data_IF_303836192498
#
_entry.id   IF_303836192498
#
_cell.length_a   1.000
_cell.length_b   1.000
_cell.length_c   1.000
_cell.angle_alpha   90.00
_cell.angle_beta   90.00
_cell.angle_gamma   90.00
#
_symmetry.space_group_name_H-M   'P 1'
#
loop_
_entity.id
_entity.type
_entity.pdbx_description
1 polymer ?
#
# COMPACT_ATOMS: atom_id res chain seq x y z
N UNK A 1 -5.63 -6.48 7.26
CA UNK A 1 -6.12 -7.33 6.02
C UNK A 1 -7.44 -6.03 5.74
N UNK A 2 -6.70 -6.13 4.45
CA UNK A 2 -7.53 -4.91 3.82
C UNK A 2 -8.62 -5.55 2.70
N UNK A 3 -10.05 -5.11 3.00
CA UNK A 3 -11.23 -5.70 2.57
C UNK A 3 -11.21 -5.03 1.21
N UNK A 4 -10.99 -4.22 0.86
CA UNK A 4 -11.29 -3.62 -0.49
C UNK A 4 -9.58 -2.80 -1.33
N UNK A 5 -8.68 -3.14 -1.10
CA UNK A 5 -7.87 -2.33 -1.35
C UNK A 5 -7.47 -1.30 -1.00
N UNK A 6 -7.98 -0.88 0.24
CA UNK A 6 -7.97 0.39 0.78
C UNK A 6 -7.38 0.35 1.93
N UNK A 7 -6.44 1.13 2.98
CA UNK A 7 -6.52 1.30 4.06
C UNK A 7 -6.78 2.41 4.88
N UNK A 8 -7.37 2.12 6.46
CA UNK A 8 -8.41 3.22 6.69
C UNK A 8 -7.46 3.53 8.06
N UNK A 9 -7.12 4.44 8.08
CA UNK A 9 -6.11 5.26 9.26
C UNK A 9 -6.08 6.84 9.70
N UNK A 10 -6.04 6.97 10.62
CA UNK A 10 -6.25 8.52 11.19
C UNK A 10 -7.44 8.94 10.43
N UNK A 11 -8.59 8.43 10.67
CA UNK A 11 -10.15 8.94 9.77
C UNK A 11 -10.05 9.23 8.45
N UNK A 12 -8.66 8.91 7.44
CA UNK A 12 -8.47 8.87 6.65
C UNK A 12 -8.47 7.29 5.82
N UNK A 13 -9.38 7.44 4.54
CA UNK A 13 -8.98 6.41 3.74
C UNK A 13 -8.50 6.24 2.64
N UNK A 14 -7.10 5.61 2.36
CA UNK A 14 -6.42 5.81 1.18
C UNK A 14 -6.45 4.80 0.56
N UNK A 15 -6.36 4.98 -0.97
CA UNK A 15 -6.07 4.03 -1.83
C UNK A 15 -5.31 3.29 -1.71
N UNK A 16 -4.92 2.09 -2.24
CA UNK A 16 -3.48 1.29 -2.38
C UNK A 16 -3.73 0.79 -4.24
N UNK A 17 -3.97 -0.54 -4.24
CA UNK A 17 -4.58 -1.33 -5.16
C UNK A 17 -5.54 -2.12 -5.05
N UNK A 18 -6.47 -1.85 -5.79
CA UNK A 18 -7.61 -3.17 -5.68
C UNK A 18 -6.93 -4.17 -6.04
N UNK A 19 -6.11 -4.81 -5.96
CA UNK A 19 -5.60 -6.26 -6.56
C UNK A 19 -5.13 -6.48 -4.70
N UNK A 20 -4.93 -5.78 -3.74
CA UNK A 20 -4.68 -6.00 -2.83
C UNK A 20 -5.90 -6.50 -1.58
N UNK A 21 -7.27 -6.11 -2.40
CA UNK A 21 -7.72 -6.81 -1.30
C UNK A 21 -8.03 -8.13 -0.92
N UNK A 22 -8.32 -8.74 0.68
CA UNK A 22 -7.99 -9.61 1.13
C UNK A 22 -6.76 -10.02 1.55
N UNK A 23 -5.59 -9.10 1.24
CA UNK A 23 -4.43 -9.30 1.57
C UNK A 23 -3.96 -8.68 2.60
N UNK A 24 -2.96 -9.26 3.18
CA UNK A 24 -2.86 -8.62 4.58
C UNK A 24 -0.53 -7.78 4.11
N UNK A 25 -0.92 -6.53 4.05
CA UNK A 25 -0.19 -5.47 3.92
C UNK A 25 0.59 -5.12 5.76
N UNK A 26 1.42 -4.93 5.39
CA UNK A 26 2.45 -4.36 6.68
C UNK A 26 2.34 -3.25 6.45
N UNK A 27 2.25 -2.10 7.34
CA UNK A 27 2.29 -0.74 7.71
C UNK A 27 3.22 -0.12 8.72
N UNK A 28 4.35 0.59 8.58
CA UNK A 28 5.15 0.95 9.75
C UNK A 28 5.40 2.97 9.60
N UNK A 29 5.14 3.09 10.33
CA UNK A 29 5.56 5.05 11.17
C UNK A 29 7.08 4.90 10.48
N UNK A 30 7.54 5.37 9.42
CA UNK A 30 8.82 5.48 9.15
C UNK A 30 9.61 6.87 9.64
N UNK A 31 8.35 7.81 9.39
CA UNK A 31 8.86 9.43 10.16
C UNK A 31 7.44 10.05 9.98
N UNK A 32 7.50 11.28 10.81
CA UNK A 32 5.97 11.78 11.70
C UNK A 32 4.97 11.89 10.39
N UNK A 33 4.33 11.13 10.74
CA UNK A 33 2.90 11.35 9.60
C UNK A 33 3.17 10.51 7.93
N UNK A 34 4.15 10.16 7.65
CA UNK A 34 4.77 9.14 6.68
C UNK A 34 4.70 7.70 6.69
N UNK A 35 3.89 6.75 6.47
CA UNK A 35 3.84 5.30 6.46
C UNK A 35 4.27 4.69 5.19
N UNK A 36 5.32 3.58 5.74
CA UNK A 36 5.88 2.84 4.15
C UNK A 36 4.56 1.40 4.47
N UNK A 37 4.46 1.36 3.30
CA UNK A 37 3.37 0.23 3.24
C UNK A 37 4.16 -0.64 2.38
N UNK A 38 4.30 -2.27 3.13
CA UNK A 38 4.87 -3.06 2.80
C UNK A 38 3.99 -4.72 2.15
N UNK A 39 3.82 -5.26 0.95
CA UNK A 39 3.46 -6.61 1.06
C UNK A 39 4.40 -7.82 0.75
N UNK A 40 4.29 -8.71 2.03
CA UNK A 40 5.22 -9.92 1.70
C UNK A 40 7.00 -8.88 2.07
N UNK A 41 7.42 -9.20 0.90
CA UNK A 41 8.98 -8.90 1.57
C UNK A 41 9.62 -7.33 0.49
N UNK A 42 7.94 -6.89 -0.28
CA UNK A 42 8.51 -5.87 -1.37
C UNK A 42 7.40 -4.57 -0.43
N UNK A 43 8.59 -3.65 -0.66
CA UNK A 43 7.70 -2.38 -0.03
C UNK A 43 6.99 -1.60 -1.37
N UNK A 44 5.63 -1.18 -1.35
CA UNK A 44 4.87 -0.86 -2.47
C UNK A 44 4.77 1.10 -2.41
N UNK A 45 5.20 1.58 -1.15
CA UNK A 45 5.44 2.97 -1.52
C UNK A 45 5.26 3.57 0.34
N UNK A 46 4.84 4.77 0.01
CA UNK A 46 4.79 5.36 1.26
C UNK A 46 3.67 6.50 1.18
N UNK A 47 2.55 6.18 2.53
CA UNK A 47 1.62 7.12 2.57
C UNK A 47 2.01 8.26 3.49
N UNK A 48 1.93 9.45 2.88
CA UNK A 48 1.77 10.98 3.44
C UNK A 48 0.06 11.19 4.03
N UNK A 49 0.09 11.05 5.13
CA UNK A 49 -0.92 11.37 5.89
C UNK A 49 -1.61 12.65 5.33
N UNK A 50 -1.23 13.78 4.71
CA UNK A 50 -1.47 15.17 4.57
C UNK A 50 -2.36 15.21 3.23
N UNK A 51 -1.59 14.10 2.34
CA UNK A 51 -2.16 14.20 1.17
C UNK A 51 -2.83 12.71 1.07
N UNK A 52 -3.00 11.74 1.65
CA UNK A 52 -4.19 10.84 1.69
C UNK A 52 -3.60 9.91 0.33
N UNK A 53 -2.26 10.12 -0.39
CA UNK A 53 -1.99 9.49 -1.22
C UNK A 53 -1.04 8.20 -1.40
N UNK A 54 -1.13 7.48 -1.67
CA UNK A 54 0.51 6.17 -1.69
C UNK A 54 1.08 6.74 -2.69
N UNK A 55 2.51 6.83 -2.60
CA UNK A 55 3.20 7.44 -3.57
C UNK A 55 4.14 5.69 -3.31
N UNK A 56 4.32 5.44 -4.87
CA UNK A 56 4.61 4.32 -4.59
C UNK A 56 6.14 4.34 -5.32
N UNK A 57 7.06 3.76 -4.41
CA UNK A 57 8.28 3.29 -5.00
C UNK A 57 8.06 2.44 -6.24
N UNK A 58 9.15 2.60 -6.51
CA UNK A 58 9.05 1.75 -8.51
C UNK A 58 9.01 0.39 -8.55
N UNK A 59 7.73 0.13 -9.13
CA UNK A 59 6.98 -1.30 -8.92
C UNK A 59 7.59 -2.20 -9.11
N UNK A 60 7.93 -2.96 -7.38
CA UNK A 60 8.84 -4.21 -7.75
C UNK A 60 8.16 -5.74 -8.67
N UNK A 61 7.08 -5.79 -9.21
CA UNK A 61 6.49 -6.17 -9.97
C UNK A 61 6.36 -6.19 -11.60
N UNK A 62 7.32 -5.04 -12.05
CA UNK A 62 7.14 -5.10 -13.46
C UNK A 62 5.52 -4.62 -14.20
N UNK A 63 5.96 -4.26 -15.38
CA UNK A 63 4.51 -4.47 -16.40
C UNK A 63 4.09 -6.01 -16.76
N UNK A 64 4.55 -6.68 -16.08
CA UNK A 64 4.62 -8.26 -16.80
C UNK A 64 4.26 -9.15 -15.45
N UNK A 65 3.10 -9.46 -14.69
CA UNK A 65 2.45 -9.86 -14.14
C UNK A 65 1.85 -11.18 -15.16
N UNK A 66 2.11 -12.36 -14.89
CA UNK A 66 1.37 -13.42 -15.77
C UNK A 66 -0.04 -13.63 -15.03
N UNK A 67 -0.92 -13.76 -15.45
CA UNK A 67 -2.26 -14.16 -14.93
C UNK A 67 -2.36 -15.34 -13.34
N UNK A 68 -2.62 -15.28 -12.65
CA UNK A 68 -2.31 -15.92 -11.42
C UNK A 68 -3.29 -17.01 -11.57
N UNK A 69 -3.09 -18.10 -11.84
CA UNK A 69 -3.65 -19.10 -12.50
C UNK A 69 -4.21 -19.96 -11.48
#
# INVERSE_FOLDING_TARGET
MTNCGRICMYRKKINIFTVMAGQRLDIEEVDDGVWLVSFMRYDLGYIDLEQRTLQTIENPFGTRLSPLS
#
